data_IF_133332477732
#
_entry.id   IF_133332477732
#
_cell.length_a   1.000
_cell.length_b   1.000
_cell.length_c   1.000
_cell.angle_alpha   90.00
_cell.angle_beta   90.00
_cell.angle_gamma   90.00
#
_symmetry.space_group_name_H-M   'P 1'
#
loop_
_entity.id
_entity.type
_entity.pdbx_description
1 polymer ?
#
# COMPACT_ATOMS: atom_id res chain seq x y z
N UNK A 1 22.38 -4.48 -33.52
CA UNK A 1 21.27 -4.30 -33.03
C UNK A 1 20.84 -3.47 -31.50
N UNK A 2 20.88 -2.15 -32.32
CA UNK A 2 21.00 -1.00 -30.96
C UNK A 2 19.63 -1.18 -30.35
N UNK A 3 19.30 -1.72 -29.20
CA UNK A 3 17.64 -1.48 -28.16
C UNK A 3 17.75 -0.21 -28.48
N UNK A 4 16.14 0.57 -29.25
CA UNK A 4 15.81 1.83 -29.12
C UNK A 4 15.83 1.95 -27.25
N UNK A 5 16.27 2.69 -26.51
CA UNK A 5 15.93 3.35 -25.26
C UNK A 5 14.86 4.07 -25.27
N UNK A 6 14.17 3.85 -24.74
CA UNK A 6 12.42 4.99 -24.49
C UNK A 6 12.85 5.44 -23.75
N UNK A 7 12.16 6.65 -23.22
CA UNK A 7 12.43 7.38 -21.54
C UNK A 7 10.49 6.91 -20.96
N UNK A 8 11.25 6.80 -19.54
CA UNK A 8 9.57 6.40 -19.23
C UNK A 8 8.88 8.15 -18.99
N UNK A 9 7.78 7.84 -19.45
CA UNK A 9 6.63 9.08 -19.16
C UNK A 9 6.39 9.20 -17.96
N UNK A 10 6.61 8.78 -16.95
CA UNK A 10 6.79 8.47 -15.07
C UNK A 10 7.46 8.99 -14.74
N UNK A 11 8.72 8.69 -15.07
CA UNK A 11 9.58 9.07 -13.90
C UNK A 11 10.99 9.67 -14.59
N UNK A 12 11.20 9.26 -16.36
CA UNK A 12 11.89 10.13 -16.98
C UNK A 12 13.33 9.15 -17.54
N UNK A 13 13.59 7.91 -17.09
CA UNK A 13 14.80 7.02 -16.61
C UNK A 13 14.15 6.34 -18.12
N UNK A 14 15.49 5.32 -18.52
CA UNK A 14 15.23 4.90 -18.90
C UNK A 14 14.81 3.25 -19.08
N UNK A 15 13.91 3.44 -20.17
CA UNK A 15 12.38 2.20 -19.84
C UNK A 15 12.77 1.45 -21.40
N UNK A 16 12.64 -0.17 -20.87
CA UNK A 16 12.63 -1.16 -21.82
C UNK A 16 11.22 -1.83 -22.30
N UNK A 17 10.17 -1.07 -21.62
CA UNK A 17 9.17 -1.66 -21.81
C UNK A 17 7.82 -0.21 -22.35
N UNK A 18 7.07 -1.27 -23.11
CA UNK A 18 5.83 -0.11 -22.97
C UNK A 18 4.18 -0.84 -22.64
N UNK A 19 3.87 -0.02 -22.74
CA UNK A 19 2.24 -0.54 -22.00
C UNK A 19 1.22 -0.42 -22.73
N UNK A 20 0.63 -1.84 -23.00
CA UNK A 20 0.15 -2.74 -23.94
C UNK A 20 -1.45 -1.88 -24.33
N UNK A 21 -1.92 -1.50 -23.41
CA UNK A 21 -2.87 -0.36 -23.29
C UNK A 21 -3.16 1.31 -23.96
N UNK A 22 -2.38 1.83 -23.46
CA UNK A 22 -1.86 3.18 -24.15
C UNK A 22 -0.48 3.79 -24.99
N UNK A 23 -0.23 2.46 -24.98
CA UNK A 23 0.99 2.33 -25.78
C UNK A 23 2.31 3.26 -25.37
N UNK A 24 2.36 3.83 -24.40
CA UNK A 24 3.19 4.66 -23.41
C UNK A 24 4.55 4.02 -23.26
N UNK A 25 5.64 4.76 -23.43
CA UNK A 25 6.63 3.74 -22.68
C UNK A 25 6.76 4.13 -20.97
N UNK A 26 6.79 3.18 -20.60
CA UNK A 26 6.87 2.99 -19.04
C UNK A 26 8.10 1.59 -18.06
N UNK A 27 8.81 2.05 -17.50
CA UNK A 27 10.02 1.49 -16.55
C UNK A 27 9.54 0.00 -16.10
N UNK A 28 10.25 -0.80 -15.59
CA UNK A 28 9.61 -1.84 -15.19
C UNK A 28 9.26 -1.86 -13.42
N UNK A 29 9.42 -0.46 -13.11
CA UNK A 29 8.80 -0.48 -11.74
C UNK A 29 7.45 0.72 -12.41
N UNK A 30 6.83 0.95 -13.39
CA UNK A 30 6.16 1.47 -13.69
C UNK A 30 5.09 0.72 -14.41
N UNK A 31 5.38 -0.53 -14.99
CA UNK A 31 4.88 -1.39 -15.73
C UNK A 31 4.67 -2.81 -14.47
N UNK A 32 3.19 -3.13 -15.01
CA UNK A 32 2.62 -4.57 -14.08
C UNK A 32 3.41 -5.81 -15.00
N UNK A 33 3.81 -6.61 -13.95
CA UNK A 33 4.27 -7.87 -14.76
C UNK A 33 3.58 -8.58 -14.99
N UNK A 34 2.32 -8.37 -14.11
CA UNK A 34 1.15 -9.65 -14.79
C UNK A 34 0.79 -8.58 -15.66
N UNK A 35 0.14 -7.48 -15.78
CA UNK A 35 -0.68 -7.02 -16.49
C UNK A 35 -0.54 -6.35 -17.81
N UNK A 36 0.94 -6.27 -18.08
CA UNK A 36 2.19 -5.58 -18.96
C UNK A 36 0.97 -3.62 -19.54
N UNK A 37 1.14 -3.50 -18.21
CA UNK A 37 0.27 -2.10 -17.97
C UNK A 37 1.09 -1.03 -17.38
N UNK A 38 1.23 0.24 -17.55
CA UNK A 38 1.36 1.37 -16.51
C UNK A 38 0.64 1.54 -15.03
N UNK A 39 1.44 1.86 -14.57
CA UNK A 39 0.50 2.53 -12.84
C UNK A 39 -0.79 3.17 -13.30
N UNK A 40 -0.91 4.33 -14.18
CA UNK A 40 -1.94 4.88 -14.62
C UNK A 40 -3.59 3.78 -15.16
N UNK A 41 -2.66 2.78 -16.03
CA UNK A 41 -3.55 2.11 -16.30
C UNK A 41 -4.18 0.56 -15.83
N UNK A 42 -3.01 0.24 -15.06
CA UNK A 42 -3.11 -0.70 -14.07
C UNK A 42 -4.31 -1.08 -13.63
N UNK A 43 -5.43 -2.05 -13.57
CA UNK A 43 -6.51 -2.40 -13.01
C UNK A 43 -6.37 -3.47 -12.11
N UNK A 44 -5.47 -3.47 -12.14
CA UNK A 44 -4.82 -4.90 -10.91
C UNK A 44 -4.63 -4.48 -9.46
N UNK A 45 -6.14 -4.47 -8.91
CA UNK A 45 -6.31 -3.88 -7.04
C UNK A 45 -5.80 -5.38 -6.44
N UNK A 46 -4.46 -5.42 -6.90
CA UNK A 46 -3.80 -6.40 -5.45
C UNK A 46 -3.10 -5.41 -4.44
N UNK A 47 -3.32 -5.25 -3.41
CA UNK A 47 -2.98 -4.81 -1.92
C UNK A 47 -1.72 -5.83 -2.08
N UNK A 48 -0.47 -5.18 -2.20
CA UNK A 48 0.88 -5.73 -1.44
C UNK A 48 0.37 -6.37 -0.05
N UNK A 49 0.49 -7.11 0.05
CA UNK A 49 0.12 -8.12 1.20
C UNK A 49 1.46 -7.60 2.17
N UNK A 50 0.97 -6.88 2.71
CA UNK A 50 2.02 -6.87 4.25
C UNK A 50 1.97 -8.04 4.78
N UNK A 51 2.81 -9.01 4.65
CA UNK A 51 3.10 -9.92 6.23
C UNK A 51 2.60 -9.96 6.96
N UNK A 52 1.83 -8.89 7.82
CA UNK A 52 1.67 -9.15 9.27
C UNK A 52 0.46 -8.49 10.12
N UNK A 53 -0.58 -9.06 9.17
CA UNK A 53 -1.75 -8.97 9.38
C UNK A 53 -2.63 -9.92 10.12
N UNK A 54 -2.44 -11.33 9.86
CA UNK A 54 -2.67 -12.70 10.16
C UNK A 54 -2.12 -12.91 11.52
N UNK A 55 -0.73 -11.98 12.17
CA UNK A 55 -0.43 -12.36 13.64
C UNK A 55 -0.71 -11.65 14.59
N UNK A 56 -1.48 -10.22 14.11
CA UNK A 56 -2.26 -9.26 14.95
C UNK A 56 -3.23 -9.62 15.77
N UNK A 57 -4.21 -10.60 14.69
CA UNK A 57 -5.26 -11.05 15.70
C UNK A 57 -5.61 -11.82 16.33
N UNK A 58 -4.79 -12.88 16.96
CA UNK A 58 -4.74 -13.79 17.72
C UNK A 58 -4.18 -13.55 18.98
N UNK A 59 -3.26 -12.03 19.06
CA UNK A 59 -3.10 -11.86 20.62
C UNK A 59 -4.09 -10.58 21.60
N UNK A 60 -5.18 -10.11 20.60
CA UNK A 60 -6.35 -9.45 20.99
C UNK A 60 -6.65 -10.00 22.07
N UNK A 61 -7.36 -10.89 22.22
CA UNK A 61 -8.49 -11.96 22.63
C UNK A 61 -7.78 -12.17 24.25
N UNK A 62 -6.75 -12.46 24.77
CA UNK A 62 -6.24 -12.22 25.87
C UNK A 62 -5.85 -12.05 26.84
N UNK A 63 -6.25 -10.31 27.01
CA UNK A 63 -6.07 -9.26 28.09
C UNK A 63 -7.21 -8.79 28.18
N UNK A 64 -7.73 -8.75 29.65
CA UNK A 64 -8.48 -8.25 30.19
C UNK A 64 -9.95 -8.34 30.54
N UNK A 65 -10.30 -8.93 31.17
CA UNK A 65 -11.27 -9.47 31.89
C UNK A 65 -10.49 -8.86 33.48
N UNK A 66 -11.04 -7.56 33.70
CA UNK A 66 -10.85 -7.47 35.36
C UNK A 66 -11.99 -5.59 35.56
N UNK A 67 -13.62 -6.11 35.85
CA UNK A 67 -13.68 -4.94 36.74
C UNK A 67 -13.49 -5.36 38.29
N UNK A 68 -12.75 -4.04 39.45
CA UNK A 68 -14.07 -3.71 39.88
C UNK A 68 -14.41 -2.15 39.76
N UNK A 69 -15.02 -1.44 40.00
CA UNK A 69 -16.16 -0.70 40.67
C UNK A 69 -15.43 -0.47 42.05
N UNK A 70 -15.95 0.64 42.51
CA UNK A 70 -15.25 1.60 43.56
C UNK A 70 -14.01 2.99 43.04
N UNK A 71 -14.37 4.44 43.64
CA UNK A 71 -15.37 4.37 44.99
C UNK A 71 -14.55 6.10 44.59
N UNK A 72 -15.55 7.30 44.90
CA UNK A 72 -15.51 8.71 45.79
C UNK A 72 -14.20 9.50 45.05
N UNK A 73 -14.78 10.66 44.57
CA UNK A 73 -15.13 12.03 45.17
C UNK A 73 -15.10 13.50 44.99
N UNK A 74 -15.97 14.14 45.42
CA UNK A 74 -16.19 15.88 45.07
C UNK A 74 -14.98 16.23 44.82
N UNK A 75 -14.75 17.82 44.20
CA UNK A 75 -14.45 18.73 44.06
C UNK A 75 -14.72 19.71 42.88
N UNK A 76 -15.92 19.99 43.15
CA UNK A 76 -15.65 21.59 42.55
C UNK A 76 -14.47 22.50 43.85
N UNK A 77 -14.32 23.53 43.21
CA UNK A 77 -14.82 24.82 43.02
C UNK A 77 -14.39 25.71 41.83
N UNK A 78 -15.32 27.29 41.71
CA UNK A 78 -14.78 28.37 41.23
C UNK A 78 -14.07 28.97 40.31
N UNK A 79 -14.44 29.58 39.40
CA UNK A 79 -13.75 31.52 39.76
C UNK A 79 -14.69 32.35 38.92
#
# INVERSE_FOLDING_TARGET
MEAATFTCSICGEVSRAICVFCTKDACSNHICQRCHRCSDCCACEMPVTSASEEERAAEEMKQVSAAPEEELEAVTPAS
#
